data_IF_053628175023
#
_entry.id   IF_053628175023
#
_cell.length_a   1.000
_cell.length_b   1.000
_cell.length_c   1.000
_cell.angle_alpha   90.00
_cell.angle_beta   90.00
_cell.angle_gamma   90.00
#
_symmetry.space_group_name_H-M   'P 1'
#
loop_
_entity.id
_entity.type
_entity.pdbx_description
1 polymer ?
#
# COMPACT_ATOMS: atom_id res chain seq x y z
N UNK A 1 8.28 -13.81 -16.69
CA UNK A 1 7.83 -12.88 -15.89
C UNK A 1 6.73 -12.90 -15.65
N UNK A 2 5.96 -13.95 -14.72
CA UNK A 2 5.07 -14.02 -14.00
C UNK A 2 4.88 -13.96 -12.51
N UNK A 3 4.20 -13.55 -11.79
CA UNK A 3 4.09 -13.41 -10.45
C UNK A 3 3.92 -14.36 -9.48
N UNK A 4 4.54 -15.52 -9.45
CA UNK A 4 4.11 -16.97 -8.80
C UNK A 4 4.66 -16.13 -7.03
N UNK A 5 3.65 -16.04 -6.21
CA UNK A 5 3.57 -14.89 -5.22
C UNK A 5 2.30 -15.83 -4.26
N UNK A 6 1.48 -16.29 -4.50
CA UNK A 6 0.44 -16.51 -3.17
C UNK A 6 0.48 -18.29 -3.35
N UNK A 7 0.49 -18.13 -2.05
CA UNK A 7 0.61 -20.02 -1.19
C UNK A 7 -0.52 -20.25 -1.24
N UNK A 8 -0.40 -21.74 -0.69
CA UNK A 8 -1.91 -22.65 -1.02
C UNK A 8 -3.13 -22.45 -0.36
N UNK A 9 -3.94 -22.72 -0.64
CA UNK A 9 -5.61 -22.76 0.20
C UNK A 9 -5.86 -22.52 1.40
N UNK A 10 -5.11 -23.74 2.23
CA UNK A 10 -5.01 -23.06 3.57
C UNK A 10 -5.19 -22.15 4.15
N UNK A 11 -4.13 -20.95 3.83
CA UNK A 11 -3.52 -19.88 4.11
C UNK A 11 -4.94 -18.57 4.05
N UNK A 12 -5.49 -19.02 2.91
CA UNK A 12 -6.50 -18.13 2.37
C UNK A 12 -7.88 -17.99 3.72
N UNK A 13 -8.03 -19.53 4.36
CA UNK A 13 -9.10 -19.76 5.35
C UNK A 13 -8.87 -18.85 6.51
N UNK A 14 -7.84 -18.94 6.66
CA UNK A 14 -7.04 -18.12 8.05
C UNK A 14 -7.12 -16.48 8.13
N UNK A 15 -6.84 -16.27 6.78
CA UNK A 15 -6.66 -14.69 6.31
C UNK A 15 -8.42 -14.04 6.58
N UNK A 16 -9.20 -15.01 5.59
CA UNK A 16 -10.80 -14.40 6.01
C UNK A 16 -11.06 -13.95 7.45
N UNK A 17 -10.89 -15.15 8.05
CA UNK A 17 -11.47 -14.79 9.51
C UNK A 17 -10.76 -13.74 10.10
N UNK A 18 -9.52 -13.55 10.31
CA UNK A 18 -8.55 -12.09 10.37
C UNK A 18 -9.07 -11.27 9.99
N UNK A 19 -9.58 -10.91 8.74
CA UNK A 19 -9.99 -9.79 8.21
C UNK A 19 -11.38 -9.25 8.41
N UNK A 20 -12.50 -10.78 8.59
CA UNK A 20 -13.58 -9.97 9.45
C UNK A 20 -13.74 -9.81 10.40
N UNK A 21 -12.94 -9.94 11.33
CA UNK A 21 -12.56 -9.87 13.01
C UNK A 21 -11.87 -7.89 12.69
N UNK A 22 -11.06 -8.13 11.60
CA UNK A 22 -10.85 -6.37 11.64
C UNK A 22 -11.72 -5.44 10.80
N UNK A 23 -12.30 -5.67 10.52
CA UNK A 23 -14.02 -5.37 9.62
C UNK A 23 -14.90 -4.53 10.80
N UNK A 24 -14.89 -5.74 11.74
CA UNK A 24 -16.21 -5.58 12.93
C UNK A 24 -15.45 -4.74 14.19
N UNK A 25 -14.19 -4.81 14.46
CA UNK A 25 -13.84 -4.25 15.08
C UNK A 25 -13.27 -2.63 15.38
N UNK A 26 -11.86 -2.81 14.35
CA UNK A 26 -10.93 -1.03 14.05
C UNK A 26 -11.70 -0.09 13.54
N UNK A 27 -12.21 -1.25 12.04
CA UNK A 27 -13.16 0.35 11.03
C UNK A 27 -14.23 -0.10 11.04
N UNK A 28 -15.16 1.10 12.02
CA UNK A 28 -16.90 0.73 12.31
C UNK A 28 -17.82 1.17 11.17
N UNK A 29 -16.89 2.06 9.82
CA UNK A 29 -17.55 2.37 8.57
C UNK A 29 -16.80 2.49 7.83
N UNK A 30 -16.74 1.16 6.89
CA UNK A 30 -15.80 1.05 6.00
C UNK A 30 -16.99 1.74 4.44
N UNK A 31 -16.88 2.40 4.02
CA UNK A 31 -17.39 2.47 2.98
C UNK A 31 -16.42 2.01 1.84
N UNK A 32 -17.44 1.73 1.26
CA UNK A 32 -16.95 0.64 -0.08
C UNK A 32 -15.99 1.00 -0.72
N UNK A 33 -15.98 2.55 -1.35
CA UNK A 33 -14.46 2.81 -2.19
C UNK A 33 -13.44 2.94 -1.20
N UNK A 34 -13.17 2.65 -0.19
CA UNK A 34 -12.35 2.34 0.89
C UNK A 34 -11.64 0.69 1.01
N UNK A 35 -12.21 -0.11 0.97
CA UNK A 35 -12.29 -1.64 0.79
C UNK A 35 -11.37 -1.96 0.23
N UNK A 36 -10.68 -1.67 -0.85
CA UNK A 36 -9.17 -1.91 -0.99
C UNK A 36 -7.90 -1.66 -0.39
N UNK A 37 -8.27 -0.18 0.22
CA UNK A 37 -7.02 0.05 1.32
C UNK A 37 -6.98 -0.95 2.56
N UNK A 38 -8.01 -1.34 3.17
CA UNK A 38 -8.16 -2.26 3.42
C UNK A 38 -7.70 -3.48 3.32
N UNK A 39 -8.11 -4.18 2.51
CA UNK A 39 -7.45 -5.38 1.84
C UNK A 39 -6.00 -5.28 1.39
N UNK A 40 -5.84 -4.57 1.10
CA UNK A 40 -4.16 -4.17 0.60
C UNK A 40 -3.28 -4.12 1.97
N UNK A 41 -3.71 -3.44 2.71
CA UNK A 41 -3.21 -3.15 4.65
C UNK A 41 -2.93 -4.89 5.07
N UNK A 42 -4.19 -5.66 5.06
CA UNK A 42 -4.26 -6.68 6.12
C UNK A 42 -3.19 -7.64 4.71
N UNK A 43 -3.54 -7.57 3.56
CA UNK A 43 -2.66 -8.68 2.66
C UNK A 43 -1.21 -8.21 3.16
N UNK A 44 -0.97 -7.03 2.88
CA UNK A 44 0.16 -7.10 3.80
C UNK A 44 0.68 -7.73 5.00
N UNK A 45 0.10 -6.98 5.97
CA UNK A 45 -0.01 -7.93 7.25
C UNK A 45 0.12 -9.09 7.83
N UNK A 46 -0.62 -10.23 6.68
CA UNK A 46 -0.86 -11.00 6.80
C UNK A 46 0.82 -11.98 6.25
N UNK A 47 0.98 -11.20 5.43
CA UNK A 47 2.21 -11.43 4.29
C UNK A 47 3.62 -11.60 5.15
N UNK A 48 3.76 -10.67 5.69
CA UNK A 48 5.33 -9.74 6.60
C UNK A 48 4.48 -10.22 8.30
N UNK A 49 3.70 -10.65 8.37
CA UNK A 49 3.24 -11.78 9.98
C UNK A 49 4.55 -11.91 10.41
N UNK A 50 5.75 -13.19 9.85
CA UNK A 50 6.93 -13.69 10.53
C UNK A 50 8.09 -12.66 10.33
N UNK A 51 7.57 -11.47 9.76
CA UNK A 51 8.85 -10.62 9.58
C UNK A 51 9.39 -9.48 10.97
N UNK A 52 10.77 -8.99 11.16
CA UNK A 52 10.99 -8.75 11.99
C UNK A 52 10.49 -6.68 12.01
N UNK A 53 10.08 -6.14 12.79
CA UNK A 53 9.80 -4.83 13.25
C UNK A 53 10.39 -3.66 12.06
N UNK A 54 12.02 -4.01 11.73
CA UNK A 54 12.70 -2.92 11.18
C UNK A 54 12.59 -3.57 9.45
N UNK A 55 12.22 -4.99 9.40
CA UNK A 55 11.96 -5.69 7.60
C UNK A 55 10.94 -4.84 7.20
N UNK A 56 10.22 -5.07 8.02
CA UNK A 56 8.29 -4.29 7.71
C UNK A 56 8.56 -2.59 7.30
N UNK A 57 9.35 -2.00 8.18
CA UNK A 57 9.33 -0.79 7.66
C UNK A 57 10.06 -0.32 6.02
N UNK A 58 10.92 -1.20 5.92
CA UNK A 58 12.11 -1.24 5.18
C UNK A 58 10.73 -1.01 3.88
N UNK A 59 10.20 -2.10 3.61
CA UNK A 59 9.33 -2.64 3.05
C UNK A 59 8.05 -1.62 2.94
N UNK A 60 7.54 -1.44 3.72
CA UNK A 60 6.44 -0.14 3.53
C UNK A 60 7.33 1.56 2.78
N UNK A 61 8.44 1.64 3.16
CA UNK A 61 9.08 2.68 2.93
C UNK A 61 9.30 2.83 1.31
N UNK A 62 9.70 1.21 1.08
CA UNK A 62 9.81 1.17 -0.51
C UNK A 62 8.90 0.81 -1.35
N UNK A 63 7.67 0.87 -0.34
CA UNK A 63 6.41 0.35 -1.58
C UNK A 63 5.54 2.36 -1.36
N UNK A 64 6.56 3.23 -1.11
CA UNK A 64 6.48 4.45 -1.32
C UNK A 64 7.01 5.47 -2.07
N UNK A 65 8.05 4.60 -2.59
CA UNK A 65 9.41 5.65 -3.19
C UNK A 65 8.18 5.72 -5.10
N UNK A 66 7.77 6.99 -5.57
CA UNK A 66 6.87 7.60 -6.94
C UNK A 66 5.83 7.51 -6.49
N UNK A 67 4.77 7.49 -5.16
CA UNK A 67 4.26 7.76 -4.40
C UNK A 67 3.70 8.79 -4.24
N UNK A 68 4.58 9.77 -3.97
CA UNK A 68 5.19 11.18 -2.60
C UNK A 68 4.05 12.29 -4.05
N UNK A 69 3.22 12.88 -3.31
CA UNK A 69 2.78 14.12 -4.28
C UNK A 69 3.31 15.34 -3.56
N UNK A 70 4.13 15.94 -4.23
CA UNK A 70 4.54 17.52 -3.88
C UNK A 70 3.25 17.89 -4.19
N UNK A 71 3.22 19.72 -3.19
CA UNK A 71 2.43 20.15 -3.05
C UNK A 71 2.12 21.13 -4.34
N UNK A 72 2.62 21.31 -5.57
CA UNK A 72 2.82 21.56 -6.76
C UNK A 72 1.93 21.17 -7.83
N UNK A 73 1.75 19.33 -7.79
CA UNK A 73 0.85 18.43 -7.79
C UNK A 73 -0.04 18.41 -7.36
N UNK A 74 -0.65 18.70 -6.02
CA UNK A 74 -1.30 19.11 -5.31
C UNK A 74 -3.02 20.55 -5.78
N UNK A 75 -2.07 20.61 -6.99
CA UNK A 75 -2.63 22.17 -7.00
C UNK A 75 -3.11 22.50 -8.24
N UNK A 76 -2.66 21.17 -9.31
CA UNK A 76 -3.15 21.31 -10.13
C UNK A 76 -2.32 22.21 -10.91
N UNK A 77 -0.94 22.68 -10.57
CA UNK A 77 -0.37 23.77 -12.42
C UNK A 77 0.22 22.15 -12.63
N UNK A 78 -0.16 22.69 -13.78
CA UNK A 78 0.53 22.06 -14.98
C UNK A 78 1.85 22.45 -15.54
N UNK A 79 3.09 22.27 -15.45
CA UNK A 79 4.06 22.89 -15.44
C UNK A 79 4.74 22.80 -14.20
N UNK A 80 4.73 22.18 -12.85
CA UNK A 80 5.56 22.61 -11.60
C UNK A 80 6.70 21.72 -11.17
N UNK A 81 7.48 20.77 -12.66
CA UNK A 81 8.68 20.38 -12.41
C UNK A 81 10.06 21.44 -11.88
N UNK A 82 10.06 21.25 -10.55
CA UNK A 82 10.59 22.19 -9.80
C UNK A 82 12.19 22.06 -9.88
N UNK A 83 12.68 21.28 -11.28
CA UNK A 83 14.32 21.59 -11.77
C UNK A 83 14.45 22.20 -12.86
N UNK A 84 15.56 23.42 -12.45
CA UNK A 84 15.66 24.50 -13.95
C UNK A 84 15.82 23.50 -15.14
N UNK A 85 14.60 23.73 -15.95
CA UNK A 85 15.15 22.96 -17.24
C UNK A 85 15.96 23.77 -18.06
N UNK A 86 17.45 22.47 -18.10
CA UNK A 86 18.71 22.96 -18.63
C UNK A 86 17.98 23.72 -20.34
N UNK A 87 17.71 24.28 -20.11
CA UNK A 87 18.06 25.25 -21.58
C UNK A 87 19.14 25.19 -22.19
N UNK A 88 19.75 23.46 -22.91
CA UNK A 88 20.85 23.00 -23.68
C UNK A 88 20.70 24.16 -25.16
N UNK A 89 21.49 25.22 -25.11
CA UNK A 89 21.46 26.15 -26.03
C UNK A 89 22.46 24.96 -27.31
#
# INVERSE_FOLDING_TARGET
MLREGICPHERIGNFWSLLKRGIRGTYVSVEPFHLFRYLDKQSFRFTERKDNGAGRFVKVVAGVIGKALRYAKLIGKSGGDGLPQKTIS
#
